data_IF_556866302143
#
_entry.id   IF_556866302143
#
_cell.length_a   1.000
_cell.length_b   1.000
_cell.length_c   1.000
_cell.angle_alpha   90.00
_cell.angle_beta   90.00
_cell.angle_gamma   90.00
#
_symmetry.space_group_name_H-M   'P 1'
#
loop_
_entity.id
_entity.type
_entity.pdbx_description
1 polymer ?
#
# COMPACT_ATOMS: atom_id res chain seq x y z
N UNK A 1 15.03 0.47 5.66
CA UNK A 1 13.91 1.19 5.80
C UNK A 1 12.99 -0.47 5.26
N UNK A 2 11.71 -0.62 5.78
CA UNK A 2 11.01 -1.99 5.25
C UNK A 2 10.37 -1.76 4.75
N UNK A 3 9.54 -2.42 3.63
CA UNK A 3 8.44 -2.08 3.37
C UNK A 3 7.23 -1.44 3.77
N UNK A 4 6.81 -2.04 4.98
CA UNK A 4 5.97 -1.33 5.25
C UNK A 4 6.16 -0.01 5.98
N UNK A 5 7.32 -0.20 6.45
CA UNK A 5 7.42 1.81 7.01
C UNK A 5 7.43 3.06 5.80
N UNK A 6 8.16 2.46 4.23
CA UNK A 6 7.82 3.37 3.34
C UNK A 6 6.34 3.68 2.86
N UNK A 7 5.43 2.49 3.05
CA UNK A 7 4.25 2.70 2.98
C UNK A 7 3.44 3.68 3.76
N UNK A 8 4.04 3.42 5.49
CA UNK A 8 3.34 4.45 6.27
C UNK A 8 3.96 6.08 6.06
N UNK A 9 5.13 5.86 5.57
CA UNK A 9 5.46 8.04 5.34
C UNK A 9 5.09 7.85 4.26
N UNK A 10 4.98 7.31 2.95
CA UNK A 10 3.55 7.93 1.86
C UNK A 10 2.46 8.34 2.45
N UNK A 11 1.60 7.42 2.84
CA UNK A 11 0.18 7.52 3.33
C UNK A 11 -0.08 8.52 4.57
N UNK A 12 1.48 9.00 5.21
CA UNK A 12 1.13 10.37 6.51
C UNK A 12 1.53 11.55 5.23
N UNK A 13 2.71 11.46 4.17
CA UNK A 13 3.27 12.61 3.77
C UNK A 13 1.91 12.93 2.66
N UNK A 14 1.18 11.98 1.70
CA UNK A 14 0.25 12.07 1.13
C UNK A 14 -1.31 12.56 1.96
N UNK A 15 -1.82 12.09 2.76
CA UNK A 15 -3.04 12.19 3.25
C UNK A 15 -3.10 12.65 5.07
N UNK A 16 -2.22 12.61 5.10
CA UNK A 16 -2.25 13.36 7.20
C UNK A 16 -1.01 14.02 6.88
N UNK A 17 -0.59 15.11 6.26
CA UNK A 17 0.00 16.32 6.60
C UNK A 17 1.57 16.09 6.78
N UNK A 18 2.15 14.63 6.40
CA UNK A 18 2.94 14.63 6.97
C UNK A 18 3.13 13.64 8.13
N UNK A 19 1.93 13.56 9.44
CA UNK A 19 2.27 12.88 10.31
C UNK A 19 1.41 11.83 10.50
N UNK A 20 2.49 10.89 10.93
CA UNK A 20 2.54 9.28 10.56
C UNK A 20 2.20 9.01 12.36
N UNK A 21 1.91 10.10 13.24
CA UNK A 21 1.74 9.48 14.73
C UNK A 21 0.44 9.03 15.04
N UNK A 22 0.31 7.56 15.91
CA UNK A 22 -0.43 6.70 15.36
C UNK A 22 -1.28 6.05 14.47
N UNK A 23 -0.08 5.84 13.46
CA UNK A 23 -0.96 4.83 12.23
C UNK A 23 0.15 4.10 12.22
N UNK A 24 -0.17 3.01 12.46
CA UNK A 24 0.29 1.41 12.54
C UNK A 24 -0.09 0.26 11.42
N UNK A 25 0.63 -0.25 11.01
CA UNK A 25 0.69 -1.28 10.20
C UNK A 25 -1.21 -1.64 9.81
N UNK A 26 -1.68 -2.01 11.52
CA UNK A 26 -3.40 -2.61 11.07
C UNK A 26 -4.59 -1.55 11.68
N UNK A 27 -3.79 -0.47 11.75
CA UNK A 27 -4.87 0.82 11.22
C UNK A 27 -5.90 0.32 10.17
N UNK A 28 -7.07 0.87 10.29
CA UNK A 28 -7.99 0.17 8.86
C UNK A 28 -8.19 1.44 8.31
N UNK A 29 -6.71 1.76 7.44
CA UNK A 29 -7.12 2.79 6.48
C UNK A 29 -8.08 3.50 6.09
N UNK A 30 -9.13 1.95 5.40
CA UNK A 30 -10.49 2.24 4.37
C UNK A 30 -11.67 2.90 5.54
N UNK A 31 -11.43 2.13 6.80
CA UNK A 31 -12.47 2.20 8.16
C UNK A 31 -12.49 4.17 8.38
N UNK A 32 -11.17 4.46 8.46
CA UNK A 32 -11.27 5.64 8.89
C UNK A 32 -11.27 6.94 7.36
N UNK A 33 -11.83 6.12 6.40
CA UNK A 33 -11.65 6.76 4.88
C UNK A 33 -10.58 7.68 4.91
N UNK A 34 -9.32 7.39 4.57
CA UNK A 34 -8.00 7.87 4.58
C UNK A 34 -7.94 7.12 3.05
N UNK A 35 -8.04 5.89 3.00
CA UNK A 35 -8.07 5.29 1.86
C UNK A 35 -9.35 5.03 1.09
N UNK A 36 -9.51 6.08 -0.29
CA UNK A 36 -10.91 5.50 -0.98
C UNK A 36 -10.42 5.04 -2.07
N UNK A 37 -11.32 4.80 -3.46
CA UNK A 37 -10.91 4.28 -4.67
C UNK A 37 -10.06 5.26 -5.10
N UNK A 38 -10.32 6.07 -5.12
CA UNK A 38 -9.75 7.53 -6.22
C UNK A 38 -8.03 7.25 -5.68
N UNK A 39 -7.78 7.27 -4.32
CA UNK A 39 -6.40 7.03 -3.32
C UNK A 39 -5.85 5.72 -3.48
N UNK A 40 -6.72 4.48 -3.92
CA UNK A 40 -5.77 3.49 -3.79
C UNK A 40 -5.55 3.38 -5.26
N UNK A 41 -5.71 4.08 -6.58
CA UNK A 41 -4.84 4.33 -8.02
C UNK A 41 -3.55 5.27 -7.73
N UNK A 42 -3.72 6.00 -6.67
CA UNK A 42 -2.66 6.95 -6.22
C UNK A 42 -1.65 5.83 -5.47
N UNK A 43 -1.49 5.14 -4.65
CA UNK A 43 -1.04 4.45 -3.96
C UNK A 43 -0.75 3.35 -4.78
N UNK A 44 -1.15 2.36 -5.79
CA UNK A 44 -0.50 1.21 -6.45
C UNK A 44 0.22 2.00 -7.38
N UNK A 45 0.05 3.22 -7.65
CA UNK A 45 0.85 4.20 -9.10
C UNK A 45 2.44 4.16 -8.17
N UNK A 46 2.24 4.57 -6.87
CA UNK A 46 3.58 4.34 -5.92
C UNK A 46 4.10 3.27 -5.45
N UNK A 47 3.61 1.93 -5.28
CA UNK A 47 3.60 0.98 -5.19
C UNK A 47 4.23 -0.10 -6.14
N UNK A 48 4.35 0.59 -7.75
CA UNK A 48 4.53 -0.19 -8.40
C UNK A 48 6.08 0.29 -9.33
N UNK A 49 5.98 2.02 -9.06
CA UNK A 49 7.35 2.91 -9.19
C UNK A 49 8.45 2.19 -8.30
N UNK A 50 8.15 2.27 -6.58
CA UNK A 50 9.02 2.06 -5.49
C UNK A 50 9.25 0.75 -5.48
N UNK A 51 8.21 -0.38 -5.82
CA UNK A 51 8.74 -1.52 -5.73
C UNK A 51 9.53 -2.44 -6.96
N UNK A 52 8.89 -1.61 -8.03
CA UNK A 52 9.21 -2.36 -9.17
C UNK A 52 8.36 -3.20 -9.04
N UNK A 53 6.76 -3.77 -8.64
CA UNK A 53 6.28 -4.42 -9.16
C UNK A 53 5.00 -4.05 -10.34
N UNK A 54 4.30 -5.20 -10.61
CA UNK A 54 3.23 -4.81 -11.50
C UNK A 54 1.72 -5.32 -10.62
N UNK A 55 0.95 -4.37 -10.30
CA UNK A 55 -0.61 -4.59 -9.46
C UNK A 55 -1.41 -4.72 -10.53
N UNK A 56 -2.09 -6.21 -10.72
CA UNK A 56 -3.02 -6.21 -12.12
C UNK A 56 -4.10 -5.75 -11.16
N UNK A 57 -5.31 -4.76 -11.95
CA UNK A 57 -6.59 -4.51 -12.00
C UNK A 57 -7.69 -5.26 -11.03
N UNK A 58 -7.43 -6.92 -10.85
CA UNK A 58 -7.93 -7.31 -9.89
C UNK A 58 -7.69 -7.49 -8.67
N UNK A 59 -6.07 -6.88 -8.10
CA UNK A 59 -5.94 -7.26 -7.12
C UNK A 59 -6.18 -5.58 -6.70
N UNK A 60 -6.58 -4.54 -7.28
CA UNK A 60 -6.64 -3.35 -7.16
C UNK A 60 -8.37 -3.40 -6.06
N UNK A 61 -8.47 -3.98 -5.25
CA UNK A 61 -10.19 -4.09 -4.56
C UNK A 61 -9.53 -3.43 -2.82
N UNK A 62 -10.59 -3.09 -2.45
CA UNK A 62 -11.13 -2.53 -0.87
C UNK A 62 -9.92 -3.35 -0.10
N UNK A 63 -10.28 -4.64 -0.22
CA UNK A 63 -9.77 -5.63 0.73
C UNK A 63 -8.21 -5.43 1.02
N UNK A 64 -7.91 -6.00 0.16
CA UNK A 64 -6.35 -5.70 -0.40
C UNK A 64 -5.64 -4.26 0.00
N UNK A 65 -6.12 -2.95 0.11
CA UNK A 65 -5.88 -2.06 1.01
C UNK A 65 -6.50 -1.94 1.87
N UNK A 66 -7.18 -1.95 3.03
CA UNK A 66 -7.93 -1.97 3.87
C UNK A 66 -7.15 -1.25 5.00
N UNK A 67 -5.83 -1.96 5.10
CA UNK A 67 -4.68 -1.51 6.31
C UNK A 67 -3.18 -2.15 5.42
N UNK A 68 -2.17 -0.80 6.01
CA UNK A 68 -0.75 -1.53 5.69
C UNK A 68 -0.12 -2.99 5.79
N UNK A 69 -0.46 -3.52 6.70
CA UNK A 69 -0.62 -5.22 6.82
C UNK A 69 -0.66 -5.37 5.59
N UNK A 70 -2.13 -5.57 4.86
CA UNK A 70 -2.69 -6.08 3.60
C UNK A 70 -2.27 -5.41 2.34
N UNK A 71 -1.59 -4.55 2.12
CA UNK A 71 -0.64 -3.64 1.27
C UNK A 71 0.71 -4.35 1.18
N UNK A 72 1.62 -4.26 2.47
CA UNK A 72 2.92 -4.99 2.32
C UNK A 72 2.87 -6.62 2.08
N UNK A 73 1.53 -7.39 2.41
CA UNK A 73 1.51 -8.67 2.08
C UNK A 73 1.07 -8.56 0.62
N UNK A 74 0.17 -7.86 -0.22
CA UNK A 74 -0.15 -7.91 -1.63
C UNK A 74 1.74 -7.04 -3.01
N UNK A 75 2.02 -6.78 -1.44
CA UNK A 75 3.81 -6.24 -2.39
C UNK A 75 4.32 -7.02 -2.34
N UNK A 76 4.63 -7.89 -1.07
CA UNK A 76 5.32 -9.14 -0.58
C UNK A 76 5.20 -9.93 -1.96
N UNK A 77 3.75 -10.49 -1.63
CA UNK A 77 3.59 -12.03 -2.97
C UNK A 77 3.60 -11.20 -4.40
N UNK A 78 3.49 -10.62 -4.78
CA UNK A 78 3.64 -9.74 -6.40
C UNK A 78 5.47 -9.55 -6.58
N UNK A 79 6.04 -9.64 -5.44
CA UNK A 79 7.75 -9.50 -5.90
C UNK A 79 8.48 -11.43 -5.69
N UNK A 80 7.37 -11.92 -4.80
CA UNK A 80 7.80 -13.33 -4.94
C UNK A 80 7.46 -13.77 -6.18
N UNK A 81 5.81 -13.36 -7.01
CA UNK A 81 5.69 -13.96 -8.57
C UNK A 81 6.47 -13.65 -9.73
N UNK A 82 7.53 -12.23 -9.19
CA UNK A 82 8.19 -12.29 -10.53
C UNK A 82 9.51 -12.29 -10.01
N UNK A 83 9.69 -13.12 -9.51
CA UNK A 83 11.10 -13.78 -9.18
C UNK A 83 10.93 -15.49 -9.59
N UNK A 84 9.84 -16.23 -9.29
CA UNK A 84 9.74 -17.24 -9.82
C UNK A 84 9.31 -17.28 -11.38
N UNK A 85 8.59 -16.60 -12.08
CA UNK A 85 8.39 -15.91 -13.41
C UNK A 85 9.65 -15.90 -14.38
N UNK A 86 10.88 -16.47 -13.78
CA UNK A 86 12.04 -16.13 -14.59
C UNK A 86 12.86 -17.44 -14.56
#
# INVERSE_FOLDING_TARGET
MSTQQSIIDHIAEAWLDGDADGLDAQVPLAELNIVDSAEIFSLVHYLQDRFRITVPLREIAPANFRDVEAIVALVERLRGEKEGAR
#
